data_IF_066123142536
#
_entry.id   IF_066123142536
#
_cell.length_a   1.000
_cell.length_b   1.000
_cell.length_c   1.000
_cell.angle_alpha   90.00
_cell.angle_beta   90.00
_cell.angle_gamma   90.00
#
_symmetry.space_group_name_H-M   'P 1'
#
loop_
_entity.id
_entity.type
_entity.pdbx_description
1 polymer ?
#
# COMPACT_ATOMS: atom_id res chain seq x y z
N UNK A 1 -64.07 14.36 -11.04
CA UNK A 1 -62.69 13.38 -10.40
C UNK A 1 -61.62 13.02 -11.65
N UNK A 2 -60.75 13.75 -11.29
CA UNK A 2 -59.68 13.39 -12.47
C UNK A 2 -58.55 11.66 -12.02
N UNK A 3 -58.57 10.98 -13.18
CA UNK A 3 -58.21 9.92 -12.69
C UNK A 3 -56.62 10.29 -13.57
N UNK A 4 -55.67 10.78 -13.18
CA UNK A 4 -54.31 10.81 -13.37
C UNK A 4 -53.83 9.52 -13.55
N UNK A 5 -53.39 9.19 -15.07
CA UNK A 5 -52.92 8.07 -15.27
C UNK A 5 -51.30 8.06 -15.32
N UNK A 6 -50.98 7.79 -14.06
CA UNK A 6 -49.46 7.52 -13.82
C UNK A 6 -49.19 6.33 -14.92
N UNK A 7 -48.25 6.66 -15.92
CA UNK A 7 -47.87 5.70 -16.61
C UNK A 7 -46.76 4.88 -15.93
N UNK A 8 -47.03 3.87 -16.35
CA UNK A 8 -45.15 3.14 -15.28
C UNK A 8 -44.08 3.32 -15.86
N UNK A 9 -43.06 3.39 -14.93
CA UNK A 9 -42.27 4.07 -15.59
C UNK A 9 -41.06 2.50 -16.06
N UNK A 10 -41.12 2.40 -17.61
CA UNK A 10 -40.47 1.13 -17.88
C UNK A 10 -39.35 0.61 -16.74
N UNK A 11 -39.36 -0.84 -16.54
CA UNK A 11 -38.28 -0.83 -15.78
C UNK A 11 -36.77 -1.17 -16.36
N UNK A 12 -36.75 -0.87 -17.62
CA UNK A 12 -35.34 -0.96 -18.37
C UNK A 12 -35.08 0.52 -18.02
N UNK A 13 -35.77 1.54 -18.13
CA UNK A 13 -35.36 3.21 -17.88
C UNK A 13 -35.01 2.97 -16.54
N UNK A 14 -35.56 2.48 -15.36
CA UNK A 14 -34.83 2.38 -14.31
C UNK A 14 -33.29 2.27 -14.07
N UNK A 15 -33.16 0.98 -14.15
CA UNK A 15 -31.84 0.20 -14.36
C UNK A 15 -31.16 1.13 -15.23
N UNK A 16 -31.12 1.99 -16.38
CA UNK A 16 -30.00 2.71 -17.10
C UNK A 16 -29.56 3.52 -16.04
N UNK A 17 -30.35 4.13 -15.83
CA UNK A 17 -30.30 5.72 -14.65
C UNK A 17 -29.49 5.25 -13.58
N UNK A 18 -29.97 4.10 -13.04
CA UNK A 18 -28.94 3.70 -11.89
C UNK A 18 -27.60 3.19 -12.05
N UNK A 19 -27.39 2.23 -13.29
CA UNK A 19 -26.41 2.14 -14.13
C UNK A 19 -25.22 2.83 -14.32
N UNK A 20 -26.14 4.31 -14.92
CA UNK A 20 -24.83 5.69 -15.19
C UNK A 20 -25.01 6.22 -14.01
N UNK A 21 -26.07 6.80 -12.72
CA UNK A 21 -25.46 7.34 -11.28
C UNK A 21 -24.46 6.30 -10.82
N UNK A 22 -24.34 4.70 -11.09
CA UNK A 22 -23.19 3.89 -10.35
C UNK A 22 -21.54 4.25 -11.28
N UNK A 23 -22.05 4.49 -12.44
CA UNK A 23 -20.66 4.73 -12.98
C UNK A 23 -20.04 5.96 -12.38
N UNK A 24 -21.12 7.27 -12.78
CA UNK A 24 -20.66 8.48 -12.54
C UNK A 24 -20.09 8.53 -10.86
N UNK A 25 -20.59 7.94 -9.69
CA UNK A 25 -20.03 7.82 -8.45
C UNK A 25 -18.84 6.74 -8.26
N UNK A 26 -18.87 5.60 -9.29
CA UNK A 26 -17.36 5.04 -9.38
C UNK A 26 -16.22 6.05 -10.21
N UNK A 27 -16.57 6.46 -10.79
CA UNK A 27 -15.47 7.34 -11.95
C UNK A 27 -15.21 8.46 -10.86
N UNK A 28 -16.21 9.32 -10.13
CA UNK A 28 -15.66 10.81 -9.08
C UNK A 28 -14.88 9.96 -7.79
N UNK A 29 -15.39 8.66 -7.66
CA UNK A 29 -14.67 8.14 -6.23
C UNK A 29 -12.70 7.68 -6.53
N UNK A 30 -12.53 7.54 -8.22
CA UNK A 30 -11.57 6.65 -8.40
C UNK A 30 -10.94 8.37 -8.68
N UNK A 31 -11.78 9.49 -9.35
CA UNK A 31 -10.65 10.63 -9.68
C UNK A 31 -10.31 11.32 -8.00
N UNK A 32 -10.94 11.05 -6.93
CA UNK A 32 -10.55 11.78 -5.62
C UNK A 32 -9.42 10.85 -4.91
N UNK A 33 -9.46 9.46 -5.44
CA UNK A 33 -8.68 8.67 -4.79
C UNK A 33 -7.24 8.73 -5.79
N UNK A 34 -7.23 8.98 -7.03
CA UNK A 34 -5.78 9.53 -7.78
C UNK A 34 -5.50 10.93 -7.42
N UNK A 35 -6.47 11.76 -6.97
CA UNK A 35 -5.86 13.21 -6.47
C UNK A 35 -5.23 13.11 -5.04
N UNK A 36 -5.65 12.22 -4.56
CA UNK A 36 -5.34 12.03 -3.16
C UNK A 36 -3.71 11.36 -3.11
N UNK A 37 -3.76 10.12 -4.26
CA UNK A 37 -2.65 9.58 -4.11
C UNK A 37 -1.28 10.62 -4.39
N UNK A 38 -1.31 10.97 -5.80
CA UNK A 38 -0.58 12.14 -6.03
C UNK A 38 -0.16 13.00 -4.76
N UNK A 39 -1.01 13.80 -4.22
CA UNK A 39 -0.97 14.96 -3.17
C UNK A 39 0.13 14.44 -1.84
N UNK A 40 -0.14 12.92 -1.78
CA UNK A 40 0.78 12.18 -0.67
C UNK A 40 2.42 11.84 -1.82
N UNK A 41 2.25 11.81 -2.89
CA UNK A 41 3.60 11.63 -3.49
C UNK A 41 4.14 12.69 -3.73
N UNK A 42 3.48 14.07 -3.79
CA UNK A 42 4.06 14.98 -3.76
C UNK A 42 4.70 15.72 -2.36
N UNK A 43 3.89 15.35 -1.32
CA UNK A 43 4.54 15.34 0.03
C UNK A 43 5.97 14.42 0.33
N UNK A 44 5.60 13.13 0.09
CA UNK A 44 6.93 11.97 0.28
C UNK A 44 7.99 12.52 -0.48
N UNK A 45 7.88 12.42 -1.71
CA UNK A 45 8.90 12.66 -2.51
C UNK A 45 10.05 13.93 -2.01
N UNK A 46 10.06 14.97 -2.04
CA UNK A 46 10.94 16.05 -1.02
C UNK A 46 11.47 15.77 -0.33
N UNK A 47 10.88 15.05 0.95
CA UNK A 47 11.59 14.47 2.27
C UNK A 47 12.07 13.41 1.60
N UNK A 48 12.18 12.83 1.36
CA UNK A 48 12.95 11.36 0.74
C UNK A 48 14.26 12.16 -0.18
N UNK A 49 13.51 13.00 -1.39
CA UNK A 49 15.09 13.92 -2.13
C UNK A 49 15.99 14.34 -0.92
N UNK A 50 15.48 15.22 0.38
CA UNK A 50 16.41 15.89 1.25
C UNK A 50 16.70 14.72 2.17
N UNK A 51 16.65 13.77 2.37
CA UNK A 51 16.97 12.56 3.11
C UNK A 51 18.16 12.02 1.92
N UNK A 52 18.68 12.37 1.13
CA UNK A 52 19.78 11.76 0.16
C UNK A 52 18.76 10.47 -0.34
N UNK A 53 17.68 9.99 -0.45
CA UNK A 53 17.11 9.30 -0.59
C UNK A 53 16.71 8.92 -2.32
N UNK A 54 17.15 7.74 -3.22
CA UNK A 54 16.44 7.74 -4.53
C UNK A 54 15.33 6.68 -4.43
N UNK A 55 14.33 6.97 -5.71
CA UNK A 55 13.16 6.87 -5.30
C UNK A 55 12.97 6.06 -7.17
N UNK A 56 12.59 4.85 -6.92
CA UNK A 56 12.23 4.00 -8.05
C UNK A 56 10.63 3.70 -7.87
N UNK A 57 10.26 3.17 -9.29
CA UNK A 57 8.48 2.84 -9.14
C UNK A 57 8.82 1.63 -10.09
N UNK A 58 7.44 0.48 -9.99
CA UNK A 58 7.61 -0.36 -11.13
C UNK A 58 5.72 -0.40 -11.26
N UNK A 59 5.15 0.37 -12.36
CA UNK A 59 3.95 0.13 -12.17
C UNK A 59 2.95 -1.24 -12.01
N UNK A 60 2.62 -1.65 -11.10
CA UNK A 60 1.22 -2.52 -11.26
C UNK A 60 0.06 -2.37 -11.74
N UNK A 61 -0.45 -2.34 -12.39
CA UNK A 61 -1.97 -1.93 -13.01
C UNK A 61 -3.03 -1.99 -12.19
N UNK A 62 -3.20 -3.21 -11.01
CA UNK A 62 -4.09 -3.62 -10.46
C UNK A 62 -4.08 -3.49 -8.93
N UNK A 63 -2.62 -2.98 -8.38
CA UNK A 63 -2.89 -2.63 -7.04
C UNK A 63 -1.30 -1.98 -6.71
N UNK A 64 -1.66 -1.46 -7.68
CA UNK A 64 -0.83 0.12 -7.34
C UNK A 64 0.86 -0.15 -7.30
N UNK A 65 1.58 0.84 -7.71
CA UNK A 65 2.97 0.76 -8.09
C UNK A 65 3.47 0.15 -6.94
N UNK A 66 4.52 -0.38 -7.33
CA UNK A 66 5.54 -0.61 -6.30
C UNK A 66 6.52 0.33 -5.97
N UNK A 67 6.93 1.25 -4.97
CA UNK A 67 7.88 2.12 -4.91
C UNK A 67 9.04 1.40 -4.29
N UNK A 68 10.15 1.69 -4.33
CA UNK A 68 11.42 1.46 -3.81
C UNK A 68 12.42 2.70 -3.29
N UNK A 69 12.34 2.63 -2.05
CA UNK A 69 13.15 4.03 -1.91
C UNK A 69 14.75 3.14 -0.78
N UNK A 70 15.58 3.73 -1.88
CA UNK A 70 16.72 3.72 -1.51
C UNK A 70 17.95 4.61 -0.56
N UNK A 71 18.58 4.67 0.28
CA UNK A 71 19.12 5.44 1.16
C UNK A 71 20.55 4.87 0.70
N UNK A 72 21.53 5.27 0.13
CA UNK A 72 22.83 4.60 0.57
C UNK A 72 24.17 5.23 0.67
N UNK A 73 25.08 5.39 1.57
CA UNK A 73 26.50 5.47 2.32
C UNK A 73 25.97 7.01 3.06
N UNK A 74 25.09 6.80 3.87
CA UNK A 74 24.64 8.01 4.54
C UNK A 74 24.50 7.71 6.29
N UNK A 75 24.84 8.76 6.93
CA UNK A 75 24.54 8.91 8.36
C UNK A 75 22.92 8.98 8.76
N UNK A 76 22.77 8.71 9.52
CA UNK A 76 20.95 9.65 9.43
C UNK A 76 20.94 9.58 11.40
N UNK A 77 19.90 10.38 11.46
CA UNK A 77 20.08 11.07 13.23
C UNK A 77 18.44 10.29 12.73
N UNK A 78 17.82 10.31 14.58
CA UNK A 78 16.81 9.91 14.58
C UNK A 78 16.02 10.91 14.55
N UNK A 79 15.92 11.80 14.55
CA UNK A 79 15.10 12.71 13.97
C UNK A 79 14.60 13.07 12.47
N UNK A 80 15.59 12.63 11.97
CA UNK A 80 15.62 12.25 9.99
C UNK A 80 14.72 11.40 10.34
N UNK A 81 14.65 10.17 10.49
CA UNK A 81 14.15 9.08 10.68
C UNK A 81 12.47 8.87 10.47
N UNK A 82 12.29 9.95 11.87
CA UNK A 82 11.02 10.48 12.08
C UNK A 82 10.31 11.13 10.78
N UNK A 83 10.89 11.52 10.08
CA UNK A 83 10.33 12.23 9.00
C UNK A 83 10.08 11.48 7.90
N UNK A 84 10.51 10.41 8.17
CA UNK A 84 9.86 9.32 7.15
C UNK A 84 8.76 8.19 7.07
N UNK A 85 7.64 8.66 8.30
CA UNK A 85 6.39 9.00 8.26
C UNK A 85 5.48 9.12 7.64
N UNK A 86 6.14 10.45 6.73
CA UNK A 86 5.06 10.77 5.42
C UNK A 86 5.27 9.47 4.40
N UNK A 87 5.80 8.55 4.41
CA UNK A 87 5.82 7.68 3.62
C UNK A 87 4.35 6.33 3.79
N UNK A 88 3.68 6.56 5.29
CA UNK A 88 3.27 5.46 5.79
C UNK A 88 1.68 6.01 4.84
N UNK A 89 1.04 7.57 4.21
CA UNK A 89 -0.19 7.11 3.40
C UNK A 89 0.05 6.94 1.63
N UNK A 90 1.54 6.79 1.59
CA UNK A 90 1.47 5.86 0.10
C UNK A 90 1.09 4.25 -0.28
N UNK A 91 1.38 4.01 1.18
CA UNK A 91 0.71 2.55 1.56
C UNK A 91 -0.21 2.02 1.35
N UNK A 92 -1.50 2.90 1.37
CA UNK A 92 -2.93 2.81 0.90
C UNK A 92 -3.34 2.12 -0.16
N UNK A 93 -2.20 2.04 -1.61
CA UNK A 93 -2.48 1.79 -2.96
C UNK A 93 -1.19 1.34 -2.93
N UNK A 94 -0.15 1.56 -2.39
CA UNK A 94 1.59 1.18 -2.75
C UNK A 94 2.04 0.37 -2.41
N UNK A 95 2.98 -0.59 -2.99
CA UNK A 95 3.79 -1.16 -1.78
C UNK A 95 5.07 -0.73 -1.88
N UNK A 96 5.03 -0.03 -0.60
CA UNK A 96 6.40 0.72 -0.26
C UNK A 96 7.50 0.05 0.43
N UNK A 97 8.70 -0.26 -0.33
CA UNK A 97 10.31 -1.09 0.26
C UNK A 97 11.32 0.10 0.40
N UNK A 98 11.55 0.05 1.84
CA UNK A 98 12.50 1.46 1.96
C UNK A 98 13.45 0.32 2.09
N UNK A 99 15.23 -0.03 1.27
CA UNK A 99 16.47 0.29 1.67
C UNK A 99 17.51 0.92 2.19
N UNK A 100 18.14 0.72 3.52
CA UNK A 100 18.85 1.57 3.79
C UNK A 100 20.43 0.84 3.79
N UNK A 101 21.24 1.48 2.84
CA UNK A 101 22.32 0.68 1.80
C UNK A 101 23.39 1.31 2.59
N UNK A 102 24.79 0.44 3.49
CA UNK A 102 25.33 0.66 4.20
C UNK A 102 25.20 1.95 4.79
N UNK A 103 24.60 2.28 5.64
CA UNK A 103 23.83 3.25 6.42
C UNK A 103 24.61 2.61 7.87
N UNK A 104 24.50 4.40 8.68
CA UNK A 104 24.92 4.02 10.27
C UNK A 104 23.78 3.32 10.94
N UNK A 105 22.34 2.68 10.39
CA UNK A 105 21.25 2.54 11.62
C UNK A 105 21.20 0.94 12.06
N UNK A 106 21.06 1.39 13.33
CA UNK A 106 21.51 -0.14 13.67
C UNK A 106 19.72 -0.63 13.79
N UNK A 107 20.08 -2.39 14.69
CA UNK A 107 19.15 -3.22 14.50
C UNK A 107 17.44 -2.46 15.17
N UNK A 108 17.88 -1.54 16.10
CA UNK A 108 17.11 -0.97 17.40
C UNK A 108 16.50 0.36 16.18
N UNK A 109 16.96 1.22 15.30
CA UNK A 109 16.72 1.84 14.84
C UNK A 109 15.67 1.49 13.52
N UNK A 110 16.01 -0.08 13.05
CA UNK A 110 15.45 -0.34 11.51
C UNK A 110 13.92 -1.32 12.64
N UNK A 111 14.18 -1.68 13.86
CA UNK A 111 13.07 -2.16 14.75
C UNK A 111 11.74 -0.46 15.11
N UNK A 112 12.24 0.15 15.47
CA UNK A 112 12.00 2.03 15.40
C UNK A 112 10.72 2.24 14.28
N UNK A 113 11.57 2.40 13.52
CA UNK A 113 11.08 2.26 11.71
C UNK A 113 9.86 1.99 11.85
N UNK A 114 9.76 0.28 12.11
CA UNK A 114 8.91 -0.70 11.64
C UNK A 114 7.73 -0.23 12.35
N UNK A 115 7.95 0.58 13.61
CA UNK A 115 6.60 0.53 14.74
C UNK A 115 6.19 2.13 13.69
N UNK A 116 7.00 3.15 13.50
CA UNK A 116 6.61 4.61 12.70
C UNK A 116 6.00 4.13 11.65
N UNK A 117 6.34 3.49 10.59
CA UNK A 117 5.91 2.96 9.21
C UNK A 117 6.01 1.69 9.17
N UNK A 118 4.73 1.19 9.58
CA UNK A 118 4.16 -0.34 9.95
C UNK A 118 3.57 -0.96 8.76
N UNK A 119 3.27 -0.27 7.65
CA UNK A 119 3.23 -1.06 6.62
C UNK A 119 4.12 -0.61 5.47
N UNK A 120 4.90 -0.41 5.55
CA UNK A 120 6.58 -0.22 4.87
C UNK A 120 7.37 -1.81 4.87
N UNK A 121 7.97 -1.69 3.93
CA UNK A 121 8.86 -2.76 3.79
C UNK A 121 10.44 -2.14 3.92
N UNK A 122 10.50 -2.30 4.96
CA UNK A 122 12.09 -1.91 5.47
C UNK A 122 13.01 -2.72 5.59
N UNK A 123 14.06 -2.66 5.10
CA UNK A 123 15.77 -3.44 4.61
C UNK A 123 16.89 -2.68 4.86
N UNK A 124 17.85 -3.91 5.62
CA UNK A 124 18.86 -2.58 5.96
C UNK A 124 19.68 -3.51 5.34
N UNK A 125 20.66 -3.17 4.45
CA UNK A 125 21.53 -3.68 3.16
C UNK A 125 22.89 -3.64 3.80
N UNK A 126 23.88 -4.32 4.32
CA UNK A 126 25.60 -4.15 4.06
C UNK A 126 26.43 -4.97 3.36
N UNK A 127 27.50 -4.09 2.86
CA UNK A 127 27.87 -5.00 1.71
C UNK A 127 26.98 -5.91 0.68
N UNK A 128 26.08 -5.21 0.00
CA UNK A 128 25.16 -5.79 -1.03
C UNK A 128 24.19 -6.96 -0.12
N UNK A 129 24.58 -7.35 1.06
CA UNK A 129 23.33 -8.23 1.54
C UNK A 129 22.53 -7.72 2.43
N UNK A 130 21.14 -8.16 2.51
CA UNK A 130 20.14 -8.38 3.17
C UNK A 130 20.41 -8.72 4.58
N UNK A 131 20.98 -7.79 6.02
CA UNK A 131 21.20 -8.30 6.85
C UNK A 131 20.07 -8.36 8.32
N UNK A 132 19.20 -7.28 7.48
CA UNK A 132 17.72 -7.36 8.62
C UNK A 132 16.82 -6.88 7.92
N UNK A 133 15.44 -7.50 8.17
CA UNK A 133 13.99 -7.61 7.01
C UNK A 133 13.18 -7.17 8.21
N UNK A 134 12.27 -5.68 8.31
CA UNK A 134 11.57 -5.59 9.08
C UNK A 134 9.86 -5.50 8.11
N UNK A 135 9.22 -6.65 8.29
CA UNK A 135 7.81 -6.73 7.18
C UNK A 135 6.85 -6.10 8.07
N UNK A 136 6.45 -5.05 7.11
CA UNK A 136 5.24 -4.16 7.66
C UNK A 136 3.82 -5.65 8.21
N UNK A 137 3.81 -5.13 9.15
CA UNK A 137 2.68 -6.45 9.84
C UNK A 137 1.16 -6.44 8.72
N UNK A 138 0.67 -6.35 8.28
CA UNK A 138 -0.71 -6.32 7.14
C UNK A 138 0.16 -7.20 6.12
N UNK A 139 1.26 -8.01 5.58
CA UNK A 139 1.50 -8.78 4.91
C UNK A 139 1.49 -10.24 4.91
N UNK A 140 1.62 -10.08 6.34
CA UNK A 140 1.41 -11.23 6.97
C UNK A 140 -0.15 -12.41 7.19
N UNK A 141 -0.89 -11.16 7.77
CA UNK A 141 -2.31 -11.54 7.76
C UNK A 141 -3.01 -12.43 5.91
N UNK A 142 -2.48 -11.91 5.17
CA UNK A 142 -3.11 -11.93 3.75
C UNK A 142 -2.45 -13.27 3.11
N UNK A 143 -1.45 -14.06 4.21
CA UNK A 143 -0.61 -15.21 3.73
C UNK A 143 -1.41 -16.80 4.46
N UNK A 144 -2.04 -16.17 5.59
CA UNK A 144 -2.11 -16.93 6.72
C UNK A 144 -4.20 -17.48 6.36
N UNK A 145 -4.54 -16.89 5.36
CA UNK A 145 -5.80 -17.10 4.58
C UNK A 145 -5.99 -18.29 3.84
N UNK A 146 -4.55 -18.89 3.29
CA UNK A 146 -4.86 -19.21 1.80
C UNK A 146 -4.12 -20.73 1.98
N UNK A 147 -4.92 -21.67 3.17
CA UNK A 147 -4.51 -23.21 3.07
C UNK A 147 -5.73 -23.99 4.22
N UNK A 148 -6.62 -24.31 3.56
CA UNK A 148 -7.56 -25.10 4.50
C UNK A 148 -6.78 -26.46 4.61
N UNK A 149 -6.69 -26.85 5.65
CA UNK A 149 -6.26 -27.84 5.97
C UNK A 149 -6.78 -28.98 5.71
N UNK A 150 -6.03 -30.13 4.50
CA UNK A 150 -6.77 -31.45 3.82
C UNK A 150 -6.86 -32.30 4.96
N UNK A 151 -7.87 -32.59 5.42
CA UNK A 151 -8.46 -33.69 6.13
C UNK A 151 -7.19 -34.80 6.34
N UNK A 152 -6.81 -35.35 7.51
CA UNK A 152 -6.50 -37.00 7.40
C UNK A 152 -7.90 -37.72 7.37
N UNK A 153 -7.73 -38.75 6.44
CA UNK A 153 -8.48 -39.99 6.23
C UNK A 153 -7.88 -41.06 6.54
N UNK A 154 -8.14 -41.98 7.79
CA UNK A 154 -8.62 -43.43 7.52
C UNK A 154 -7.40 -44.40 7.19
N UNK A 155 -6.48 -44.87 8.67
CA UNK A 155 -6.30 -46.02 8.20
C UNK A 155 -7.08 -46.85 8.60
N UNK A 156 -7.07 -47.92 7.32
CA UNK A 156 -7.67 -49.35 7.88
C UNK A 156 -6.88 -50.43 8.68
N UNK A 157 -6.48 -51.15 9.42
CA UNK A 157 -6.09 -52.23 9.71
C UNK A 157 -6.15 -53.34 9.22
N UNK A 158 -5.23 -54.51 8.74
CA UNK A 158 -5.81 -55.90 9.46
C UNK A 158 -5.20 -56.24 10.44
#
# INVERSE_FOLDING_TARGET
MIKTSEAPMTYRRRWRLLLVLFIAAFSGWFLVREVRDRRHREQAFPVVKDLGGRIGSIPFWTVGDEIRITFADRSFAREELARLVVLEPLTDRHWVGVAFRNTNLTDDDVEALGRIIPNCFIMRVVDNEIVQRVKGETSQRRSKNGKPAGAQAGGLRP
#
